data_IF_738363861075
#
_entry.id   IF_738363861075
#
_cell.length_a   1.000
_cell.length_b   1.000
_cell.length_c   1.000
_cell.angle_alpha   90.00
_cell.angle_beta   90.00
_cell.angle_gamma   90.00
#
_symmetry.space_group_name_H-M   'P 1'
#
loop_
_entity.id
_entity.type
_entity.pdbx_description
1 polymer ?
#
# COMPACT_ATOMS: atom_id res chain seq x y z
N UNK A 1 -15.93 -31.50 17.05
CA UNK A 1 -14.86 -30.84 17.49
C UNK A 1 -14.37 -29.18 17.63
N UNK A 2 -14.82 -28.69 16.17
CA UNK A 2 -14.16 -27.05 16.57
C UNK A 2 -15.12 -27.03 17.77
N UNK A 3 -17.04 -26.79 17.73
CA UNK A 3 -17.99 -26.48 18.76
C UNK A 3 -17.21 -26.71 19.66
N UNK A 4 -17.05 -28.14 19.98
CA UNK A 4 -16.55 -28.08 21.85
C UNK A 4 -14.56 -27.40 22.17
N UNK A 5 -13.64 -27.25 20.86
CA UNK A 5 -13.04 -26.05 21.40
C UNK A 5 -13.67 -25.17 21.45
N UNK A 6 -14.53 -24.22 21.04
CA UNK A 6 -15.03 -23.20 21.62
C UNK A 6 -15.72 -23.25 22.84
N UNK A 7 -16.49 -23.95 22.99
CA UNK A 7 -17.09 -24.09 24.72
C UNK A 7 -15.67 -24.20 25.59
N UNK A 8 -14.63 -24.96 25.53
CA UNK A 8 -13.86 -24.87 26.11
C UNK A 8 -13.31 -23.75 26.42
N UNK A 9 -13.52 -22.45 26.21
CA UNK A 9 -13.05 -21.36 25.98
C UNK A 9 -13.59 -20.31 27.04
N UNK A 10 -12.60 -20.92 28.00
CA UNK A 10 -13.80 -19.74 29.50
C UNK A 10 -13.13 -18.21 28.75
N UNK A 11 -14.31 -17.06 29.17
CA UNK A 11 -13.60 -15.76 29.75
C UNK A 11 -12.33 -15.65 30.18
N UNK A 12 -11.67 -16.48 31.13
CA UNK A 12 -10.28 -16.34 31.69
C UNK A 12 -9.63 -16.05 30.75
N UNK A 13 -9.59 -16.89 29.87
CA UNK A 13 -8.67 -17.46 28.58
C UNK A 13 -8.57 -16.20 27.60
N UNK A 14 -9.65 -15.44 27.39
CA UNK A 14 -9.63 -14.46 26.54
C UNK A 14 -8.19 -13.18 26.31
N UNK A 15 -7.85 -12.86 27.68
CA UNK A 15 -6.59 -12.14 27.53
C UNK A 15 -5.31 -13.09 27.06
N UNK A 16 -4.99 -14.29 27.31
CA UNK A 16 -4.16 -15.36 26.46
C UNK A 16 -4.25 -15.50 25.00
N UNK A 17 -5.40 -15.33 24.71
CA UNK A 17 -5.68 -15.06 23.51
C UNK A 17 -5.20 -14.08 22.69
N UNK A 18 -5.78 -13.22 23.25
CA UNK A 18 -5.00 -11.90 22.93
C UNK A 18 -3.57 -11.61 22.42
N UNK A 19 -2.88 -11.87 23.58
CA UNK A 19 -1.38 -12.06 23.59
C UNK A 19 -1.04 -12.97 22.55
N UNK A 20 -1.44 -14.07 22.73
CA UNK A 20 -1.17 -15.08 21.72
C UNK A 20 -1.13 -14.28 19.90
N UNK A 21 -2.31 -13.99 19.47
CA UNK A 21 -2.70 -13.60 18.38
C UNK A 21 -1.56 -12.67 18.28
N UNK A 22 -1.32 -11.37 18.99
CA UNK A 22 -0.77 -10.39 19.09
C UNK A 22 0.87 -10.71 18.20
N UNK A 23 1.32 -11.73 19.21
CA UNK A 23 2.53 -12.01 18.96
C UNK A 23 2.83 -13.04 17.61
N UNK A 24 1.75 -13.31 17.26
CA UNK A 24 1.38 -13.74 16.29
C UNK A 24 1.13 -13.12 14.99
N UNK A 25 0.89 -11.97 15.23
CA UNK A 25 0.53 -10.93 14.15
C UNK A 25 1.81 -10.36 14.30
N UNK A 26 2.36 -10.00 15.31
CA UNK A 26 4.00 -8.94 15.02
C UNK A 26 4.82 -9.49 14.33
N UNK A 27 5.20 -11.36 14.81
CA UNK A 27 6.43 -12.25 14.14
C UNK A 27 5.58 -12.29 12.69
N UNK A 28 4.21 -12.50 12.42
CA UNK A 28 4.40 -12.78 10.72
C UNK A 28 4.74 -11.41 9.56
N UNK A 29 4.04 -9.87 10.53
CA UNK A 29 4.25 -9.08 9.98
C UNK A 29 6.01 -8.76 9.84
N UNK A 30 6.82 -9.06 10.70
CA UNK A 30 8.44 -8.29 10.73
C UNK A 30 8.46 -10.04 9.99
N UNK A 31 8.35 -11.05 9.72
CA UNK A 31 9.02 -12.06 8.98
C UNK A 31 8.31 -11.94 7.17
N UNK A 32 7.30 -11.58 7.05
CA UNK A 32 7.23 -10.34 5.72
C UNK A 32 8.05 -9.63 5.57
N UNK A 33 8.14 -8.76 6.48
CA UNK A 33 8.90 -7.57 6.14
C UNK A 33 10.43 -8.46 5.88
N UNK A 34 11.27 -8.72 6.70
CA UNK A 34 12.45 -9.50 6.42
C UNK A 34 12.73 -10.25 5.31
N UNK A 35 11.91 -10.83 4.75
CA UNK A 35 11.98 -11.94 3.88
C UNK A 35 11.06 -11.31 2.50
N UNK A 36 10.94 -9.74 2.54
CA UNK A 36 10.89 -9.57 1.14
C UNK A 36 11.89 -9.38 0.20
N UNK A 37 11.13 -9.68 -1.18
CA UNK A 37 12.04 -9.24 -2.43
C UNK A 37 12.50 -7.89 -2.79
N UNK A 38 13.71 -7.89 -2.84
CA UNK A 38 14.60 -6.81 -3.50
C UNK A 38 13.94 -5.30 -2.62
N UNK A 39 14.91 -5.46 -0.95
CA UNK A 39 14.47 -4.91 -0.32
C UNK A 39 15.26 -3.35 0.04
N UNK A 40 14.58 -2.27 -0.07
CA UNK A 40 14.93 -0.81 -0.49
C UNK A 40 15.48 -0.42 1.03
N UNK A 41 16.29 0.71 1.02
CA UNK A 41 16.43 1.61 2.19
C UNK A 41 15.36 2.04 2.54
N UNK A 42 14.75 2.14 3.93
CA UNK A 42 13.66 2.67 4.47
C UNK A 42 13.81 3.02 5.89
N UNK A 43 13.14 3.74 6.61
CA UNK A 43 12.17 3.48 7.61
C UNK A 43 11.60 2.41 8.52
N UNK A 44 12.18 2.08 9.29
CA UNK A 44 11.71 0.57 10.58
C UNK A 44 10.70 0.99 10.33
N UNK A 45 9.33 -0.08 9.92
CA UNK A 45 8.11 0.15 9.98
C UNK A 45 7.47 -0.37 11.44
N UNK A 46 6.60 0.00 12.07
CA UNK A 46 5.65 -0.48 13.34
C UNK A 46 4.57 -1.53 12.67
N UNK A 47 4.13 -2.24 13.01
CA UNK A 47 3.18 -3.37 12.95
C UNK A 47 1.86 -2.25 13.02
N UNK A 48 0.86 -2.86 12.38
CA UNK A 48 -0.60 -2.18 12.04
C UNK A 48 -0.37 -0.62 11.46
N UNK A 49 0.42 0.39 12.24
CA UNK A 49 0.15 2.02 11.66
C UNK A 49 1.81 1.83 10.56
N UNK A 50 2.17 1.26 10.34
CA UNK A 50 3.82 1.01 9.47
C UNK A 50 4.62 2.39 9.67
N UNK A 51 4.81 3.06 8.84
CA UNK A 51 5.78 4.85 8.97
C UNK A 51 4.92 5.90 8.77
N UNK A 52 3.61 5.90 9.25
CA UNK A 52 2.73 6.63 9.97
C UNK A 52 3.44 7.72 10.96
N UNK A 53 3.24 6.72 11.87
CA UNK A 53 3.78 7.44 13.19
C UNK A 53 5.10 8.70 13.02
N UNK A 54 5.95 8.52 12.10
CA UNK A 54 7.02 9.09 11.55
C UNK A 54 6.45 10.63 11.19
N UNK A 55 5.31 10.56 10.69
CA UNK A 55 4.42 11.64 10.03
C UNK A 55 3.86 12.52 11.09
N UNK A 56 3.37 12.67 12.33
CA UNK A 56 3.37 12.95 13.43
C UNK A 56 4.11 14.61 13.39
N UNK A 57 3.48 15.80 13.21
CA UNK A 57 3.74 16.78 13.63
C UNK A 57 4.79 17.57 12.11
N UNK A 58 4.41 16.79 10.82
CA UNK A 58 5.00 17.42 9.32
C UNK A 58 3.75 17.09 8.73
N UNK A 59 4.22 17.95 7.47
CA UNK A 59 3.51 17.68 6.16
C UNK A 59 4.13 16.80 5.45
N UNK A 60 2.87 16.09 4.59
CA UNK A 60 3.53 14.66 3.86
C UNK A 60 5.06 14.96 3.10
N UNK A 61 5.05 16.30 2.12
CA UNK A 61 5.90 16.43 1.68
C UNK A 61 7.16 16.72 2.37
N UNK A 62 6.91 16.95 3.81
CA UNK A 62 8.47 17.62 4.64
C UNK A 62 8.96 16.73 4.85
N UNK A 63 8.22 15.53 5.24
CA UNK A 63 8.34 14.15 6.08
C UNK A 63 9.09 13.91 4.78
N UNK A 64 8.50 12.95 3.63
CA UNK A 64 8.90 12.20 2.12
C UNK A 64 10.19 13.16 1.82
N UNK A 65 10.82 14.32 2.01
CA UNK A 65 11.93 15.26 1.66
C UNK A 65 12.81 14.66 2.79
N UNK A 66 12.62 14.71 4.22
CA UNK A 66 13.43 14.14 4.92
C UNK A 66 13.91 12.56 4.74
N UNK A 67 12.90 12.15 4.57
CA UNK A 67 13.16 10.22 4.18
C UNK A 67 14.03 10.34 2.86
N UNK A 68 13.92 11.35 1.63
CA UNK A 68 14.70 11.57 0.70
C UNK A 68 16.55 11.71 1.13
N UNK A 69 16.46 12.96 2.02
CA UNK A 69 17.56 13.17 2.66
C UNK A 69 18.32 12.18 3.24
N UNK A 70 17.45 11.46 3.96
CA UNK A 70 18.07 10.33 4.67
C UNK A 70 18.83 8.71 4.12
N UNK A 71 17.37 8.42 3.26
CA UNK A 71 17.68 7.16 2.66
C UNK A 71 17.91 7.06 0.73
N UNK A 72 18.06 8.52 0.52
CA UNK A 72 18.75 8.43 -1.10
C UNK A 72 17.52 8.67 -1.78
N UNK A 73 17.74 8.31 -3.23
CA UNK A 73 16.60 8.78 -4.13
C UNK A 73 15.96 7.24 -4.67
N UNK A 74 16.22 6.46 -3.98
CA UNK A 74 15.26 5.74 -4.30
C UNK A 74 14.89 4.56 -2.73
N UNK A 75 13.80 4.76 -1.89
CA UNK A 75 13.43 4.10 -0.36
C UNK A 75 12.32 3.88 -0.47
N UNK A 76 11.99 3.05 0.42
CA UNK A 76 10.50 2.41 0.41
C UNK A 76 9.98 2.50 2.22
N UNK A 77 8.73 2.75 1.94
CA UNK A 77 7.93 3.30 3.45
C UNK A 77 7.02 2.13 3.56
N UNK A 78 6.42 2.16 4.56
CA UNK A 78 4.59 0.78 4.49
C UNK A 78 3.86 2.19 5.38
N UNK A 79 2.39 1.72 4.75
CA UNK A 79 1.56 2.80 4.78
C UNK A 79 0.49 2.18 4.91
N UNK A 80 -0.54 2.42 6.08
CA UNK A 80 -1.74 1.20 5.94
C UNK A 80 -1.57 -0.30 5.79
N UNK A 81 -0.15 -0.77 6.08
CA UNK A 81 -0.11 -2.44 5.44
C UNK A 81 0.52 -2.35 4.36
N UNK A 82 0.60 -1.37 3.61
CA UNK A 82 1.33 -1.53 2.05
C UNK A 82 2.38 -0.92 2.06
N UNK A 83 3.15 -1.93 1.49
CA UNK A 83 5.19 -1.12 1.01
C UNK A 83 4.62 -0.37 -0.51
N UNK A 84 5.14 0.74 -0.40
CA UNK A 84 5.18 1.78 -1.12
C UNK A 84 6.96 1.73 -1.35
N UNK A 85 6.86 1.97 -2.64
CA UNK A 85 8.03 2.70 -3.52
C UNK A 85 8.57 4.09 -3.54
N UNK A 86 9.38 4.90 -2.87
CA UNK A 86 9.49 6.16 -3.45
C UNK A 86 10.27 6.59 -4.69
N UNK A 87 9.88 7.02 -5.41
CA UNK A 87 11.01 7.30 -6.10
C UNK A 87 11.35 8.57 -6.19
N UNK A 88 12.49 9.62 -6.43
CA UNK A 88 13.17 10.68 -6.31
C UNK A 88 13.65 11.21 -7.30
N UNK A 89 13.98 10.44 -8.54
CA UNK A 89 14.46 10.87 -10.10
C UNK A 89 13.54 11.25 -10.67
N UNK A 90 13.76 11.73 -11.60
CA UNK A 90 12.78 11.70 -12.66
C UNK A 90 12.92 10.57 -13.74
N UNK A 91 14.76 9.69 -13.69
CA UNK A 91 15.11 8.51 -14.91
C UNK A 91 14.27 7.63 -14.13
N UNK A 92 13.93 7.67 -13.40
CA UNK A 92 13.59 6.45 -12.27
C UNK A 92 11.73 5.96 -12.76
N UNK A 93 11.28 7.03 -13.08
CA UNK A 93 9.29 7.42 -13.46
C UNK A 93 9.33 7.89 -14.75
N UNK A 94 10.74 8.20 -15.64
CA UNK A 94 10.06 8.37 -17.09
C UNK A 94 9.52 7.15 -17.75
N UNK A 95 10.37 5.93 -17.89
CA UNK A 95 9.75 5.08 -17.98
C UNK A 95 8.10 4.02 -18.38
N UNK A 96 7.72 5.04 -16.52
CA UNK A 96 6.54 4.58 -16.20
C UNK A 96 5.63 5.35 -16.73
N UNK A 97 5.62 7.01 -16.49
CA UNK A 97 5.23 8.22 -18.14
C UNK A 97 5.09 7.62 -19.19
N UNK A 98 5.58 6.95 -19.73
CA UNK A 98 5.49 6.83 -21.22
C UNK A 98 4.41 6.69 -21.25
N UNK A 99 3.22 7.64 -22.60
CA UNK A 99 2.11 7.43 -23.33
C UNK A 99 2.27 6.24 -24.48
N UNK A 100 2.71 4.88 -23.90
CA UNK A 100 2.30 3.76 -24.50
C UNK A 100 1.57 2.83 -24.44
N UNK A 101 0.88 2.14 -25.11
CA UNK A 101 0.19 0.96 -24.98
C UNK A 101 0.76 -0.85 -24.48
N UNK A 102 2.73 -0.09 -24.49
CA UNK A 102 3.64 -1.19 -24.36
C UNK A 102 4.01 -0.94 -22.91
N UNK A 103 3.52 0.27 -22.18
CA UNK A 103 4.21 0.30 -20.32
C UNK A 103 3.98 -0.80 -19.73
N UNK A 104 4.97 -1.40 -19.06
CA UNK A 104 4.86 -2.14 -18.04
C UNK A 104 4.13 -1.87 -17.11
N UNK A 105 3.51 -0.51 -16.92
CA UNK A 105 2.52 -0.01 -15.80
C UNK A 105 1.20 1.01 -16.18
N UNK A 106 0.61 0.42 -17.01
CA UNK A 106 -1.11 0.67 -17.31
C UNK A 106 -1.88 1.12 -16.32
N UNK A 107 -1.52 0.93 -15.25
CA UNK A 107 -2.53 1.02 -13.71
C UNK A 107 -1.86 2.19 -13.31
N UNK A 108 -2.64 2.96 -12.37
CA UNK A 108 -2.25 3.97 -11.86
C UNK A 108 -2.22 3.72 -10.33
N UNK A 109 -3.54 3.02 -9.78
CA UNK A 109 -3.53 2.36 -8.96
C UNK A 109 -4.05 1.04 -8.63
N UNK A 110 -3.57 0.26 -7.52
CA UNK A 110 -4.01 -0.93 -7.38
C UNK A 110 -5.79 -1.25 -6.82
N UNK A 111 -6.32 -1.79 -7.84
CA UNK A 111 -7.94 -1.86 -7.32
C UNK A 111 -7.52 -2.61 -5.59
N UNK A 112 -8.31 -1.44 -4.66
CA UNK A 112 -8.53 -2.26 -3.48
C UNK A 112 -9.77 -2.72 -3.37
N UNK A 113 -10.27 -3.85 -2.44
CA UNK A 113 -11.08 -3.76 -1.61
C UNK A 113 -12.64 -2.51 -1.80
N UNK A 114 -11.52 -1.74 -0.85
CA UNK A 114 -12.54 -0.50 -0.97
C UNK A 114 -13.64 0.06 -1.93
N UNK A 115 -12.18 0.42 -3.16
CA UNK A 115 -12.80 0.50 -4.41
C UNK A 115 -13.93 -0.08 -5.11
N UNK A 116 -13.77 -1.60 -4.85
CA UNK A 116 -14.55 -1.93 -5.61
C UNK A 116 -15.69 -1.41 -5.03
N UNK A 117 -15.69 -1.65 -3.28
CA UNK A 117 -17.02 -1.75 -2.29
C UNK A 117 -17.71 -0.24 -2.49
N UNK A 118 -17.29 0.84 -2.75
CA UNK A 118 -17.56 2.61 -3.38
C UNK A 118 -18.01 2.27 -4.72
N UNK A 119 -18.17 1.35 -5.87
CA UNK A 119 -18.43 1.21 -6.71
C UNK A 119 -17.16 2.22 -7.63
N UNK A 120 -16.06 2.57 -7.30
CA UNK A 120 -14.71 3.43 -7.84
C UNK A 120 -14.03 2.33 -9.23
N UNK A 121 -14.46 1.30 -9.04
CA UNK A 121 -13.47 -0.03 -9.82
C UNK A 121 -14.06 0.41 -11.05
N UNK A 122 -13.52 0.24 -12.12
CA UNK A 122 -13.92 0.19 -13.82
C UNK A 122 -14.39 1.76 -13.80
N UNK A 123 -14.52 2.65 -13.49
CA UNK A 123 -14.87 3.97 -13.55
C UNK A 123 -14.08 5.18 -13.89
N UNK A 124 -14.65 6.34 -14.42
CA UNK A 124 -14.01 7.54 -14.68
C UNK A 124 -12.78 7.46 -15.71
N UNK A 125 -11.53 8.13 -15.37
CA UNK A 125 -10.22 8.41 -16.27
C UNK A 125 -9.16 7.81 -14.73
N UNK A 126 -9.16 8.09 -13.86
CA UNK A 126 -7.90 8.60 -12.85
C UNK A 126 -7.95 7.42 -12.24
N UNK A 127 -8.65 6.59 -11.58
CA UNK A 127 -9.10 5.23 -10.75
C UNK A 127 -9.15 4.01 -11.54
N UNK A 128 -9.26 4.21 -12.94
CA UNK A 128 -10.28 2.94 -14.20
C UNK A 128 -9.24 2.19 -14.40
N UNK A 129 -8.99 1.04 -13.98
CA UNK A 129 -8.25 0.16 -14.41
C UNK A 129 -8.69 -0.84 -15.56
N UNK A 130 -9.65 -0.41 -15.73
CA UNK A 130 -9.99 -1.29 -17.32
C UNK A 130 -10.00 -0.68 -18.66
N UNK A 131 -9.29 -1.10 -19.27
CA UNK A 131 -8.33 -0.45 -20.10
C UNK A 131 -9.14 0.31 -21.49
N UNK A 132 -10.64 -0.73 -21.46
CA UNK A 132 -11.64 -0.46 -22.92
C UNK A 132 -12.57 0.80 -22.17
N UNK A 133 -13.26 0.93 -21.10
CA UNK A 133 -14.12 1.73 -20.10
C UNK A 133 -12.96 2.82 -20.33
N UNK A 134 -11.80 2.98 -19.48
CA UNK A 134 -10.68 3.63 -19.53
C UNK A 134 -10.49 4.60 -20.46
N UNK A 135 -10.20 4.07 -22.00
CA UNK A 135 -10.21 4.59 -23.13
C UNK A 135 -11.27 5.58 -23.37
N UNK A 136 -12.17 5.21 -23.90
CA UNK A 136 -13.64 5.59 -23.92
C UNK A 136 -13.85 6.86 -22.98
N UNK A 137 -13.83 6.28 -21.37
CA UNK A 137 -13.94 7.46 -20.75
C UNK A 137 -13.23 8.76 -21.59
N UNK A 138 -11.61 8.63 -21.52
CA UNK A 138 -10.89 9.42 -21.94
C UNK A 138 -10.89 10.02 -23.04
N UNK A 139 -11.46 9.51 -24.10
CA UNK A 139 -11.91 9.83 -25.22
C UNK A 139 -13.38 11.03 -25.20
N UNK A 140 -14.08 10.70 -24.55
CA UNK A 140 -15.07 11.56 -24.44
C UNK A 140 -14.67 12.51 -23.25
N UNK A 141 -14.44 13.04 -22.57
CA UNK A 141 -13.59 14.29 -21.46
C UNK A 141 -12.53 14.47 -22.34
N UNK A 142 -11.94 14.24 -23.35
CA UNK A 142 -10.87 15.01 -24.29
C UNK A 142 -11.66 15.75 -25.36
N UNK A 143 -13.08 15.28 -25.70
CA UNK A 143 -13.62 15.88 -26.80
C UNK A 143 -14.85 17.02 -26.15
N UNK A 144 -14.94 17.19 -24.76
CA UNK A 144 -15.79 17.86 -24.08
C UNK A 144 -15.66 19.03 -24.05
N UNK A 145 -14.01 18.84 -23.79
CA UNK A 145 -13.46 20.63 -23.46
C UNK A 145 -12.87 20.43 -24.60
#
# INVERSE_FOLDING_TARGET
>A
MITTIISSLEISNIPSLLIISSIIYVTHFYYRYFTRPNPLPGPFPLPIIGNAYQQIGYGVDNWLLSLHKKYGDMYEIILAGQRLIILCRPDLIENMNIPSKKSKYPNRLHNTEGFAEYGLDGIGVAFNNDLKSWKYNRQFFSQAI
#
